data_IF_101367415380
#
_entry.id   IF_101367415380
#
_cell.length_a   1.000
_cell.length_b   1.000
_cell.length_c   1.000
_cell.angle_alpha   90.00
_cell.angle_beta   90.00
_cell.angle_gamma   90.00
#
_symmetry.space_group_name_H-M   'P 1'
#
loop_
_entity.id
_entity.type
_entity.pdbx_description
1 polymer ?
#
# COMPACT_ATOMS: atom_id res chain seq x y z
N UNK A 1 -45.09 -72.07 -37.76
CA UNK A 1 -45.27 -71.08 -38.42
C UNK A 1 -45.36 -69.62 -37.76
N UNK A 2 -44.62 -68.73 -38.04
CA UNK A 2 -44.76 -67.00 -37.26
C UNK A 2 -43.76 -67.19 -35.76
N UNK A 3 -42.43 -66.38 -36.07
CA UNK A 3 -41.47 -65.83 -35.19
C UNK A 3 -42.56 -64.40 -34.62
N UNK A 4 -41.78 -64.61 -33.47
CA UNK A 4 -42.00 -63.39 -32.81
C UNK A 4 -40.66 -62.99 -31.73
N UNK A 5 -39.71 -62.17 -31.84
CA UNK A 5 -38.70 -62.27 -31.18
C UNK A 5 -38.62 -61.25 -30.03
N UNK A 6 -38.50 -61.20 -28.87
CA UNK A 6 -38.41 -60.22 -27.73
C UNK A 6 -36.59 -60.13 -27.51
N UNK A 7 -36.09 -58.96 -28.20
CA UNK A 7 -34.24 -58.27 -27.63
C UNK A 7 -34.87 -57.71 -26.80
N UNK A 8 -33.51 -58.10 -25.59
CA UNK A 8 -32.78 -57.69 -24.84
C UNK A 8 -32.37 -56.71 -25.30
N UNK A 9 -32.60 -55.41 -24.69
CA UNK A 9 -31.89 -54.07 -24.73
C UNK A 9 -31.53 -53.38 -23.23
N UNK A 10 -30.59 -53.90 -22.94
CA UNK A 10 -29.84 -53.20 -22.07
C UNK A 10 -28.89 -52.14 -21.97
N UNK A 11 -29.23 -50.67 -22.10
CA UNK A 11 -28.66 -49.33 -21.88
C UNK A 11 -27.77 -48.90 -21.50
N UNK A 12 -26.46 -49.39 -21.48
CA UNK A 12 -25.18 -49.04 -20.93
C UNK A 12 -24.84 -47.43 -20.96
N UNK A 13 -25.31 -46.33 -19.63
CA UNK A 13 -25.04 -45.17 -19.88
C UNK A 13 -23.96 -44.80 -19.47
N UNK A 14 -22.87 -44.37 -20.44
CA UNK A 14 -21.59 -43.98 -20.42
C UNK A 14 -21.43 -42.26 -20.04
N UNK A 15 -20.69 -42.28 -18.21
CA UNK A 15 -20.78 -40.82 -17.82
C UNK A 15 -19.64 -40.58 -18.57
N UNK A 16 -19.22 -39.93 -19.41
CA UNK A 16 -18.20 -39.00 -19.90
C UNK A 16 -18.01 -37.80 -18.62
N UNK A 17 -17.19 -38.39 -17.81
CA UNK A 17 -16.42 -37.28 -16.79
C UNK A 17 -15.46 -36.43 -17.58
N UNK A 18 -15.84 -34.83 -17.97
CA UNK A 18 -15.09 -34.34 -18.91
C UNK A 18 -14.14 -33.42 -17.83
N UNK A 19 -12.72 -34.09 -17.21
CA UNK A 19 -12.06 -33.20 -16.34
C UNK A 19 -11.76 -32.19 -17.20
N UNK A 20 -12.25 -30.87 -17.12
CA UNK A 20 -11.56 -29.49 -17.43
C UNK A 20 -10.89 -29.31 -16.81
N UNK A 21 -9.09 -29.81 -17.01
CA UNK A 21 -8.42 -29.01 -16.42
C UNK A 21 -8.27 -27.81 -16.69
N UNK A 22 -9.01 -26.42 -15.91
CA UNK A 22 -8.37 -25.63 -16.36
C UNK A 22 -6.67 -25.37 -16.75
N UNK A 23 -6.34 -24.33 -17.73
CA UNK A 23 -5.16 -24.32 -18.28
C UNK A 23 -4.33 -23.50 -17.14
N UNK A 24 -3.46 -23.99 -16.42
CA UNK A 24 -2.33 -22.75 -15.62
C UNK A 24 -1.89 -21.96 -16.75
N UNK A 25 -2.46 -21.33 -16.88
CA UNK A 25 -2.00 -19.65 -17.57
C UNK A 25 -0.10 -19.47 -17.00
N UNK A 26 0.56 -20.32 -18.01
CA UNK A 26 2.19 -20.36 -17.97
C UNK A 26 2.41 -18.55 -18.27
N UNK A 27 2.44 -17.56 -17.02
CA UNK A 27 2.77 -16.37 -17.41
C UNK A 27 4.31 -16.43 -18.23
N UNK A 28 3.85 -15.45 -19.05
CA UNK A 28 4.81 -15.10 -20.17
C UNK A 28 6.10 -15.34 -20.16
N UNK A 29 6.74 -14.38 -18.54
CA UNK A 29 8.08 -14.14 -18.47
C UNK A 29 9.11 -14.86 -17.43
N UNK A 30 10.01 -15.30 -18.00
CA UNK A 30 11.37 -15.55 -16.54
C UNK A 30 11.51 -14.57 -15.58
N UNK A 31 11.79 -14.95 -14.26
CA UNK A 31 12.16 -13.99 -13.60
C UNK A 31 13.24 -13.29 -13.78
N UNK A 32 14.42 -13.14 -14.28
CA UNK A 32 15.29 -12.77 -14.80
C UNK A 32 15.21 -11.91 -16.00
N UNK A 33 13.93 -11.91 -16.92
CA UNK A 33 13.43 -11.16 -17.88
C UNK A 33 12.87 -9.89 -17.31
N UNK A 34 13.30 -8.84 -16.87
CA UNK A 34 13.04 -7.88 -16.72
C UNK A 34 12.19 -7.22 -17.47
N UNK A 35 12.56 -7.12 -18.15
CA UNK A 35 12.23 -5.97 -19.20
C UNK A 35 10.10 -6.90 -19.86
N UNK A 36 10.59 -8.13 -20.22
CA UNK A 36 9.47 -8.83 -19.99
C UNK A 36 8.35 -8.51 -19.03
N UNK A 37 8.88 -9.23 -18.13
CA UNK A 37 8.04 -8.60 -17.14
C UNK A 37 7.26 -7.13 -16.59
N UNK A 38 8.14 -6.54 -16.69
CA UNK A 38 7.81 -4.73 -16.88
C UNK A 38 6.83 -4.55 -18.01
N UNK A 39 6.78 -5.28 -19.29
CA UNK A 39 6.09 -5.15 -20.11
C UNK A 39 4.39 -5.61 -19.74
N UNK A 40 4.78 -6.99 -19.86
CA UNK A 40 3.49 -7.36 -18.91
C UNK A 40 2.48 -6.85 -17.65
N UNK A 41 3.53 -6.43 -16.90
CA UNK A 41 2.58 -5.35 -16.02
C UNK A 41 2.25 -4.21 -16.16
N UNK A 42 2.99 -3.51 -17.58
CA UNK A 42 2.70 -2.15 -17.81
C UNK A 42 1.16 -2.15 -18.78
N UNK A 43 1.59 -3.54 -19.50
CA UNK A 43 0.22 -4.12 -20.90
C UNK A 43 -0.75 -4.70 -19.82
N UNK A 44 -1.28 -4.56 -18.75
CA UNK A 44 -2.18 -5.46 -17.96
C UNK A 44 -3.11 -4.72 -18.09
N UNK A 45 -4.63 -5.56 -18.23
CA UNK A 45 -5.89 -5.24 -18.24
C UNK A 45 -6.04 -4.70 -16.88
N UNK A 46 -5.63 -5.12 -15.58
CA UNK A 46 -6.16 -4.52 -14.28
C UNK A 46 -5.67 -2.81 -14.17
N UNK A 47 -4.89 -2.91 -15.26
CA UNK A 47 -4.36 -1.13 -15.37
C UNK A 47 -5.05 -0.16 -16.34
N UNK A 48 -6.43 -0.52 -17.07
CA UNK A 48 -7.51 -0.01 -17.82
C UNK A 48 -8.69 0.15 -16.92
N UNK A 49 -9.36 1.31 -16.74
CA UNK A 49 -10.38 1.38 -16.13
C UNK A 49 -11.84 1.25 -16.70
N UNK A 50 -11.59 0.37 -18.29
CA UNK A 50 -12.45 -0.43 -18.73
C UNK A 50 -13.00 -1.87 -17.68
N UNK A 51 -11.76 -2.58 -17.39
CA UNK A 51 -11.74 -3.90 -16.45
C UNK A 51 -12.79 -3.38 -15.43
N UNK A 52 -12.20 -1.74 -14.61
CA UNK A 52 -12.74 -1.69 -13.25
C UNK A 52 -14.64 -1.27 -13.58
N UNK A 53 -14.82 -0.71 -14.64
CA UNK A 53 -16.26 0.00 -14.44
C UNK A 53 -17.70 -0.72 -14.18
N UNK A 54 -17.64 -2.16 -14.32
CA UNK A 54 -18.19 -3.01 -13.25
C UNK A 54 -18.07 -3.09 -11.74
N UNK A 55 -16.86 -2.65 -11.17
CA UNK A 55 -16.43 -3.30 -10.16
C UNK A 55 -16.51 -1.52 -9.10
N UNK A 56 -16.94 -0.29 -10.00
CA UNK A 56 -16.56 1.13 -9.17
C UNK A 56 -17.64 1.69 -9.01
N UNK A 57 -19.27 0.60 -8.78
CA UNK A 57 -20.51 0.93 -8.44
C UNK A 57 -20.63 0.71 -6.76
N UNK A 58 -21.46 1.35 -6.36
CA UNK A 58 -21.89 1.70 -5.00
C UNK A 58 -21.10 2.88 -4.14
N UNK A 59 -20.67 2.37 -2.97
CA UNK A 59 -20.19 3.06 -2.29
C UNK A 59 -18.48 2.72 -1.68
N UNK A 60 -17.19 2.62 -1.22
CA UNK A 60 -16.19 2.23 -1.12
C UNK A 60 -16.66 0.54 -0.25
N UNK A 61 -17.37 0.99 0.93
CA UNK A 61 -17.74 -0.11 1.31
C UNK A 61 -18.83 -1.53 0.81
N UNK A 62 -19.29 -1.20 -0.27
CA UNK A 62 -19.80 -1.77 -1.49
C UNK A 62 -18.81 -2.37 -2.40
N UNK A 63 -17.40 -1.99 -2.31
CA UNK A 63 -16.36 -2.43 -3.16
C UNK A 63 -15.06 -3.08 -3.24
N UNK A 64 -15.80 -3.71 -1.82
CA UNK A 64 -14.92 -4.89 -0.75
C UNK A 64 -15.07 -5.81 -1.06
N UNK A 65 -14.13 -6.49 -2.00
CA UNK A 65 -14.33 -7.62 -2.63
C UNK A 65 -13.34 -8.66 -2.28
N UNK A 66 -13.41 -10.11 -2.98
CA UNK A 66 -12.37 -10.96 -3.02
C UNK A 66 -11.30 -10.32 -4.46
N UNK A 67 -10.23 -10.70 -4.30
CA UNK A 67 -9.89 -10.36 -5.72
C UNK A 67 -9.87 -11.30 -6.96
N UNK A 68 -10.09 -10.76 -7.99
CA UNK A 68 -10.38 -11.30 -9.11
C UNK A 68 -9.06 -12.55 -9.51
N UNK A 69 -9.24 -12.58 -10.39
CA UNK A 69 -8.20 -13.95 -11.21
C UNK A 69 -7.10 -12.57 -12.12
N UNK A 70 -7.95 -12.27 -12.91
CA UNK A 70 -6.95 -11.47 -13.02
C UNK A 70 -6.04 -10.02 -12.63
N UNK A 71 -6.26 -9.83 -11.11
CA UNK A 71 -5.58 -8.86 -10.65
C UNK A 71 -4.53 -9.71 -9.73
N UNK A 72 -4.82 -11.37 -9.21
CA UNK A 72 -4.02 -11.81 -9.01
C UNK A 72 -2.79 -12.05 -9.78
N UNK A 73 -3.11 -12.70 -11.02
CA UNK A 73 -1.94 -12.87 -11.87
C UNK A 73 -0.84 -11.41 -12.27
N UNK A 74 -1.78 -10.18 -12.09
CA UNK A 74 -0.88 -9.02 -12.12
C UNK A 74 0.10 -8.64 -10.74
N UNK A 75 -0.74 -8.99 -9.64
CA UNK A 75 0.29 -8.97 -8.68
C UNK A 75 1.49 -10.02 -8.28
N UNK A 76 0.75 -11.13 -8.87
CA UNK A 76 2.30 -11.93 -9.06
C UNK A 76 3.26 -11.51 -9.37
N UNK A 77 2.63 -11.19 -11.11
CA UNK A 77 4.02 -10.31 -11.95
C UNK A 77 4.25 -9.13 -11.29
N UNK A 78 4.21 -8.35 -10.89
CA UNK A 78 4.55 -7.28 -9.96
C UNK A 78 5.20 -7.40 -9.14
N UNK A 79 4.99 -8.69 -8.15
CA UNK A 79 5.90 -9.04 -6.98
C UNK A 79 7.26 -9.95 -7.56
N UNK A 80 7.13 -10.60 -8.88
CA UNK A 80 8.30 -10.81 -9.66
C UNK A 80 8.76 -9.48 -9.72
N UNK A 81 8.53 -8.38 -10.34
CA UNK A 81 9.33 -7.33 -11.35
C UNK A 81 10.40 -7.18 -10.30
N UNK A 82 9.13 -6.65 -9.03
CA UNK A 82 9.86 -6.24 -8.28
C UNK A 82 11.19 -6.77 -7.05
N UNK A 83 10.46 -8.55 -7.46
CA UNK A 83 11.99 -9.21 -5.95
C UNK A 83 11.22 -9.61 -5.35
N UNK A 84 10.18 -9.40 -4.95
CA UNK A 84 9.45 -10.56 -3.82
C UNK A 84 9.05 -11.50 -4.47
N UNK A 85 9.09 -12.82 -3.14
CA UNK A 85 9.05 -14.20 -2.98
C UNK A 85 7.65 -14.69 -3.02
N UNK A 86 7.24 -13.52 -2.44
CA UNK A 86 5.77 -14.30 -2.44
C UNK A 86 4.83 -14.04 -3.38
N UNK A 87 3.54 -15.10 -3.78
CA UNK A 87 2.58 -15.31 -4.37
C UNK A 87 1.55 -15.17 -3.75
N UNK A 88 1.32 -13.79 -3.97
CA UNK A 88 -0.39 -13.73 -3.56
C UNK A 88 -1.86 -14.19 -4.01
N UNK A 89 -2.27 -14.94 -2.94
CA UNK A 89 -3.41 -15.75 -3.38
C UNK A 89 -5.00 -14.88 -2.67
N UNK A 90 -5.72 -15.59 -3.49
CA UNK A 90 -7.22 -14.42 -3.39
C UNK A 90 -7.78 -14.89 -1.64
N UNK A 91 -8.52 -13.98 -1.03
CA UNK A 91 -8.96 -14.53 0.18
C UNK A 91 -10.12 -14.23 0.09
N UNK A 92 -10.58 -14.94 0.55
CA UNK A 92 -12.70 -14.91 0.77
C UNK A 92 -12.06 -13.99 2.34
N UNK A 93 -13.00 -12.75 2.20
CA UNK A 93 -13.38 -12.37 3.48
C UNK A 93 -14.18 -12.76 4.64
N UNK A 94 -13.40 -13.25 5.62
CA UNK A 94 -13.98 -13.46 7.22
C UNK A 94 -15.30 -12.23 7.48
N UNK A 95 -16.06 -12.96 8.30
CA UNK A 95 -16.59 -11.82 8.65
C UNK A 95 -16.68 -10.91 9.73
N UNK A 96 -15.63 -11.18 10.56
CA UNK A 96 -15.39 -10.27 11.30
C UNK A 96 -13.54 -9.30 10.86
N UNK A 97 -13.10 -10.19 9.57
CA UNK A 97 -12.26 -8.54 8.83
C UNK A 97 -13.08 -7.89 8.57
N UNK A 98 -14.73 -8.48 7.33
CA UNK A 98 -15.55 -7.54 7.29
C UNK A 98 -16.00 -6.24 8.06
N UNK A 99 -16.18 -6.83 9.00
CA UNK A 99 -16.70 -6.08 10.27
C UNK A 99 -15.97 -5.01 10.66
N UNK A 100 -14.48 -5.35 10.58
CA UNK A 100 -13.21 -4.20 10.91
C UNK A 100 -12.92 -3.61 10.01
N UNK A 101 -12.54 -4.01 8.53
CA UNK A 101 -12.87 -3.32 7.41
C UNK A 101 -13.73 -1.97 7.16
N UNK A 102 -15.46 -2.54 7.28
CA UNK A 102 -15.93 -1.51 7.23
C UNK A 102 -16.24 -0.60 8.41
N UNK A 103 -16.14 -1.26 9.37
CA UNK A 103 -15.78 0.02 10.30
C UNK A 103 -14.43 1.06 10.10
N UNK A 104 -13.34 0.50 9.99
CA UNK A 104 -12.65 1.35 9.36
C UNK A 104 -12.58 2.02 8.54
N UNK A 105 -13.39 2.20 7.67
CA UNK A 105 -13.64 3.17 6.20
C UNK A 105 -14.67 4.02 7.01
N UNK A 106 -15.59 3.41 7.88
CA UNK A 106 -17.02 4.45 8.06
C UNK A 106 -16.19 5.56 9.10
N UNK A 107 -14.86 5.13 10.08
CA UNK A 107 -14.67 5.56 10.75
C UNK A 107 -13.82 6.93 10.03
N UNK A 108 -13.15 7.32 8.79
CA UNK A 108 -12.92 7.70 8.02
C UNK A 108 -13.54 9.30 8.07
N UNK A 109 -12.80 10.38 7.84
CA UNK A 109 -13.91 11.79 8.11
C UNK A 109 -14.18 11.98 6.66
N UNK A 110 -15.36 12.48 6.45
CA UNK A 110 -16.34 12.93 5.66
C UNK A 110 -15.45 13.69 4.41
N UNK A 111 -15.02 14.44 4.31
CA UNK A 111 -14.08 14.64 3.46
C UNK A 111 -12.88 13.38 3.05
N UNK A 112 -12.71 12.71 3.73
CA UNK A 112 -11.57 11.71 3.19
C UNK A 112 -12.74 10.64 2.12
N UNK A 113 -13.99 10.44 2.63
CA UNK A 113 -15.14 9.48 1.48
C UNK A 113 -15.16 11.01 0.17
N UNK A 114 -15.12 11.87 0.17
CA UNK A 114 -15.52 12.43 -0.89
C UNK A 114 -14.56 12.89 -1.63
N UNK A 115 -13.34 12.69 -1.20
CA UNK A 115 -11.91 13.29 -2.34
C UNK A 115 -11.45 11.55 -2.76
N UNK A 116 -11.92 10.36 -1.89
CA UNK A 116 -11.60 9.19 -2.14
C UNK A 116 -12.50 7.99 -3.29
N UNK A 117 -13.76 8.34 -3.01
CA UNK A 117 -14.61 7.80 -3.72
C UNK A 117 -14.61 7.71 -5.18
N UNK A 118 -14.57 8.58 -6.05
CA UNK A 118 -14.76 8.92 -7.14
C UNK A 118 -13.42 8.21 -7.99
N UNK A 119 -12.30 8.14 -7.06
CA UNK A 119 -10.91 7.43 -7.47
C UNK A 119 -11.22 6.05 -7.90
N UNK A 120 -11.72 5.83 -6.25
CA UNK A 120 -11.49 4.03 -5.75
C UNK A 120 -12.25 3.04 -6.93
N UNK A 121 -11.30 2.29 -7.26
CA UNK A 121 -11.67 1.01 -7.95
C UNK A 121 -12.56 -0.07 -7.29
N UNK A 122 -11.98 -0.21 -6.34
CA UNK A 122 -12.58 -1.05 -4.93
C UNK A 122 -11.00 -1.70 -4.31
N UNK A 123 -11.61 -2.26 -2.73
CA UNK A 123 -10.67 -2.76 -2.33
C UNK A 123 -10.62 -4.04 -2.37
N UNK A 124 -9.48 -5.29 -2.01
CA UNK A 124 -9.74 -6.50 -3.11
C UNK A 124 -8.23 -6.73 -1.69
N UNK A 125 -9.19 -7.92 -1.32
CA UNK A 125 -8.43 -9.48 -0.38
C UNK A 125 -7.53 -10.28 -1.03
N UNK A 126 -6.28 -10.37 -0.36
CA UNK A 126 -5.27 -11.46 -0.86
C UNK A 126 -4.69 -11.55 0.24
N UNK A 127 -3.91 -12.94 0.49
CA UNK A 127 -3.14 -13.41 1.71
C UNK A 127 -1.82 -13.39 0.76
N UNK A 128 -0.63 -13.58 1.24
CA UNK A 128 0.70 -13.92 1.36
C UNK A 128 1.52 -12.81 0.03
N UNK A 129 1.30 -11.35 -0.07
CA UNK A 129 1.28 -10.43 -0.51
C UNK A 129 2.66 -9.75 -0.56
N UNK A 130 3.10 -9.86 0.11
CA UNK A 130 4.67 -9.06 0.57
C UNK A 130 4.83 -8.14 1.70
N UNK A 131 3.63 -7.59 1.85
CA UNK A 131 3.86 -6.13 2.33
C UNK A 131 2.22 -6.08 3.08
N UNK A 132 1.83 -5.01 3.80
CA UNK A 132 0.31 -4.94 4.04
C UNK A 132 -1.02 -4.52 3.88
N UNK A 133 -0.25 -3.44 2.47
CA UNK A 133 -1.62 -3.38 1.59
C UNK A 133 -0.62 -2.98 0.28
N UNK A 134 -1.02 -2.54 -0.51
CA UNK A 134 -0.90 -2.13 -2.03
C UNK A 134 -1.79 -1.35 -2.97
N UNK A 135 -1.27 -0.61 -3.69
CA UNK A 135 -2.23 0.80 -4.54
C UNK A 135 -1.59 0.81 -5.51
N UNK A 136 -2.08 0.38 -6.85
CA UNK A 136 -2.22 0.57 -8.06
C UNK A 136 -3.02 1.75 -8.76
N UNK A 137 -2.33 2.41 -9.90
CA UNK A 137 -2.86 3.28 -10.79
C UNK A 137 -3.95 2.75 -11.63
N UNK A 138 -4.54 3.05 -12.17
CA UNK A 138 -5.37 2.79 -12.78
C UNK A 138 -5.85 3.80 -14.03
N UNK A 139 -5.44 3.63 -15.41
CA UNK A 139 -5.41 4.75 -16.48
C UNK A 139 -7.00 4.67 -17.14
N UNK A 140 -7.41 5.54 -18.01
CA UNK A 140 -8.33 6.04 -18.53
C UNK A 140 -7.90 5.79 -20.09
N UNK A 141 -9.15 6.48 -21.34
CA UNK A 141 -8.59 5.70 -22.37
C UNK A 141 -7.90 6.58 -23.02
N UNK A 142 -7.12 7.67 -22.34
CA UNK A 142 -6.48 8.44 -22.78
C UNK A 142 -4.85 8.08 -22.15
N UNK A 143 -4.96 7.00 -21.89
CA UNK A 143 -3.95 6.49 -21.04
C UNK A 143 -3.02 7.55 -19.43
N UNK A 144 -4.36 8.35 -19.20
CA UNK A 144 -3.86 9.13 -17.84
C UNK A 144 -4.62 8.56 -16.83
N UNK A 145 -2.98 8.60 -15.38
CA UNK A 145 -4.15 8.08 -14.59
C UNK A 145 -5.24 8.84 -13.76
N UNK A 146 -6.58 7.73 -13.63
CA UNK A 146 -7.81 8.43 -13.20
C UNK A 146 -8.25 7.48 -12.25
N UNK A 147 -8.09 6.74 -11.75
CA UNK A 147 -7.99 6.09 -10.64
C UNK A 147 -7.60 4.70 -9.78
N UNK A 148 -7.58 4.28 -9.17
CA UNK A 148 -6.82 3.23 -8.84
C UNK A 148 -7.54 2.03 -7.78
N UNK A 149 -7.07 1.18 -7.10
CA UNK A 149 -7.37 0.17 -6.59
C UNK A 149 -6.63 -0.08 -5.43
N UNK A 150 -6.83 -1.20 -4.34
CA UNK A 150 -6.65 -1.31 -3.06
C UNK A 150 -6.25 -2.36 -2.67
N UNK A 151 -5.31 -2.82 -2.49
CA UNK A 151 -4.70 -4.60 -2.11
C UNK A 151 -4.48 -4.19 -0.47
N UNK A 152 -5.37 -5.16 -0.18
CA UNK A 152 -4.61 -5.87 1.57
C UNK A 152 -4.93 -6.88 2.16
N UNK A 153 -3.39 -7.61 2.56
CA UNK A 153 -3.41 -8.95 2.87
C UNK A 153 -4.25 -8.95 4.08
N UNK A 154 -4.97 -10.24 4.29
CA UNK A 154 -5.54 -10.35 5.78
C UNK A 154 -4.96 -11.05 6.58
N UNK A 155 -3.23 -11.44 6.39
CA UNK A 155 -2.58 -12.27 7.23
C UNK A 155 -1.48 -11.30 7.82
N UNK A 156 -1.47 -10.11 7.01
CA UNK A 156 -0.97 -9.04 7.92
C UNK A 156 -1.72 -8.24 9.62
N UNK A 157 -3.10 -8.48 9.19
CA UNK A 157 -4.02 -8.27 9.90
C UNK A 157 -4.50 -8.83 11.23
N UNK A 158 -3.61 -9.72 11.90
CA UNK A 158 -4.14 -10.45 13.01
C UNK A 158 -3.16 -9.79 14.11
N UNK A 159 -2.87 -8.47 13.98
CA UNK A 159 -2.53 -7.54 15.28
C UNK A 159 -3.17 -6.78 15.40
N UNK A 160 -3.44 -6.35 16.83
CA UNK A 160 -3.51 -4.48 17.38
C UNK A 160 -2.81 -3.55 16.42
N UNK A 161 -3.37 -2.28 16.56
CA UNK A 161 -2.88 -1.52 15.53
C UNK A 161 -1.28 -1.22 16.53
N UNK A 162 -1.11 -0.76 17.86
CA UNK A 162 0.27 -0.99 18.25
C UNK A 162 0.94 -1.98 17.92
N UNK A 163 0.71 -3.19 17.88
CA UNK A 163 1.44 -4.37 17.76
C UNK A 163 1.80 -4.65 16.22
N UNK A 164 1.00 -4.20 15.35
CA UNK A 164 1.27 -3.79 13.76
C UNK A 164 1.76 -2.74 13.70
N UNK A 165 2.10 -1.88 13.94
CA UNK A 165 2.58 -0.59 14.07
C UNK A 165 4.03 -0.76 14.75
N UNK A 166 4.74 -1.43 15.55
CA UNK A 166 5.56 -1.68 16.28
C UNK A 166 6.51 -2.64 15.51
N UNK A 167 5.98 -3.75 14.86
CA UNK A 167 6.25 -4.80 13.75
C UNK A 167 6.74 -4.02 12.84
N UNK A 168 5.91 -3.43 12.16
CA UNK A 168 6.76 -2.31 11.06
C UNK A 168 7.60 -1.52 10.72
N UNK A 169 7.42 -0.56 11.48
CA UNK A 169 9.04 0.09 11.97
C UNK A 169 10.10 -0.60 12.39
N UNK A 170 9.76 -1.86 13.28
CA UNK A 170 10.95 -2.21 13.38
C UNK A 170 11.51 -3.30 12.23
N UNK A 171 10.50 -3.19 11.50
CA UNK A 171 11.68 -4.29 9.84
C UNK A 171 12.26 -3.35 9.37
N UNK A 172 13.21 -2.43 9.11
CA UNK A 172 14.32 -1.11 9.00
C UNK A 172 15.31 -2.15 9.59
N UNK A 173 15.16 -2.48 10.81
CA UNK A 173 16.47 -2.63 11.58
C UNK A 173 16.70 -4.17 12.04
N UNK A 174 17.87 -4.19 11.77
CA UNK A 174 18.31 -5.81 12.28
C UNK A 174 17.91 -5.80 14.23
N UNK A 175 17.85 -7.20 14.95
CA UNK A 175 17.47 -7.36 15.80
C UNK A 175 18.52 -7.04 16.77
N UNK A 176 18.59 -6.15 17.50
CA UNK A 176 19.67 -5.80 18.58
C UNK A 176 19.20 -6.59 20.14
N UNK A 177 19.85 -6.63 20.79
CA UNK A 177 19.60 -7.05 22.39
C UNK A 177 19.79 -5.92 23.55
N UNK A 178 19.79 -4.89 23.26
CA UNK A 178 19.89 -3.79 24.25
C UNK A 178 18.95 -3.28 23.43
N UNK A 179 18.53 -2.47 22.35
CA UNK A 179 17.52 -1.32 21.66
C UNK A 179 16.49 -2.44 21.06
N UNK A 180 15.43 -1.44 21.30
CA UNK A 180 14.13 -1.85 20.60
C UNK A 180 13.39 -1.01 20.69
N UNK A 181 12.62 -0.79 19.64
CA UNK A 181 11.06 0.12 19.10
C UNK A 181 10.29 -0.14 20.07
N UNK A 182 9.09 0.74 20.44
CA UNK A 182 7.71 0.43 20.95
C UNK A 182 6.89 1.45 19.79
N UNK A 183 6.03 1.04 19.38
CA UNK A 183 5.16 2.00 18.37
C UNK A 183 3.69 2.11 19.22
N UNK A 184 3.32 3.48 18.75
CA UNK A 184 2.02 3.62 19.72
C UNK A 184 1.03 4.54 18.93
N UNK A 185 0.23 3.93 17.88
CA UNK A 185 -0.99 4.75 17.14
C UNK A 185 -2.21 4.75 17.11
N UNK A 186 -2.76 4.04 18.65
CA UNK A 186 -3.85 4.03 19.42
C UNK A 186 -3.66 3.80 21.17
N UNK A 187 -4.65 4.54 22.04
CA UNK A 187 -4.62 4.11 23.09
C UNK A 187 -5.02 2.89 23.52
N UNK A 188 -4.78 2.09 24.93
CA UNK A 188 -5.28 1.02 24.85
C UNK A 188 -7.06 0.53 24.85
N UNK A 189 -7.58 1.18 25.19
CA UNK A 189 -8.83 1.02 24.80
C UNK A 189 -9.55 0.70 22.97
N UNK A 190 -8.44 1.26 22.25
CA UNK A 190 -8.81 1.62 20.68
C UNK A 190 -7.52 0.55 20.18
N UNK A 191 -6.58 0.42 20.85
CA UNK A 191 -5.48 -1.14 20.49
C UNK A 191 -6.40 -2.15 19.86
N UNK A 192 -6.61 -1.89 18.52
CA UNK A 192 -7.94 -3.22 17.82
C UNK A 192 -6.97 -3.40 16.30
N UNK A 193 -7.54 -4.54 16.02
CA UNK A 193 -7.51 -4.41 14.41
C UNK A 193 -7.94 -3.66 13.69
N UNK A 194 -8.94 -2.95 13.71
CA UNK A 194 -9.72 -2.37 13.08
C UNK A 194 -9.10 -1.12 13.05
N UNK A 195 -8.44 -0.59 14.04
CA UNK A 195 -7.53 0.75 13.75
C UNK A 195 -6.26 0.31 13.48
N UNK A 196 -5.81 -0.72 13.32
CA UNK A 196 -4.29 -1.17 12.32
C UNK A 196 -5.11 -0.74 11.17
N UNK A 197 -6.56 -1.40 10.50
CA UNK A 197 -6.80 -1.40 8.93
C UNK A 197 -7.06 -0.06 9.08
N UNK A 198 -7.45 0.95 9.40
CA UNK A 198 -7.95 2.50 9.22
C UNK A 198 -6.44 3.00 8.77
N UNK A 199 -5.33 3.05 9.59
CA UNK A 199 -4.15 2.82 9.40
C UNK A 199 -3.23 3.09 7.87
N UNK A 200 -3.33 1.41 7.70
CA UNK A 200 -3.21 0.91 6.31
C UNK A 200 -4.21 1.47 5.29
N UNK A 201 -5.33 1.69 5.69
CA UNK A 201 -6.10 2.53 4.74
C UNK A 201 -5.85 3.51 4.43
N UNK A 202 -5.30 4.20 5.20
CA UNK A 202 -5.20 5.70 5.03
C UNK A 202 -3.69 5.86 4.15
N UNK A 203 -2.97 4.96 4.58
CA UNK A 203 -1.47 5.02 3.44
C UNK A 203 -1.93 4.46 2.39
N UNK A 204 -2.46 3.40 1.91
CA UNK A 204 -3.02 3.39 0.37
C UNK A 204 -3.98 4.21 0.09
N UNK A 205 -5.13 4.71 0.76
CA UNK A 205 -5.82 6.31 0.14
C UNK A 205 -4.58 7.06 0.05
N UNK A 206 -3.92 8.00 0.55
CA UNK A 206 -2.76 8.58 0.37
C UNK A 206 -1.94 8.25 -1.32
N UNK A 207 -1.95 7.36 -1.63
CA UNK A 207 -1.25 7.08 -3.04
C UNK A 207 -2.56 7.39 -3.66
N UNK A 208 -3.58 6.52 -3.53
CA UNK A 208 -4.98 6.78 -4.27
C UNK A 208 -5.39 8.33 -4.89
N UNK A 209 -5.25 9.29 -3.89
CA UNK A 209 -5.11 10.75 -3.72
C UNK A 209 -4.05 11.21 -4.70
N UNK A 210 -3.06 10.60 -4.95
CA UNK A 210 -2.09 11.16 -5.34
C UNK A 210 -2.07 10.51 -6.91
N UNK A 211 -3.08 10.34 -6.95
CA UNK A 211 -3.52 9.50 -8.87
C UNK A 211 -3.90 11.00 -9.32
N UNK A 212 -3.39 11.56 -10.07
CA UNK A 212 -3.91 12.45 -11.27
C UNK A 212 -3.33 14.13 -10.66
N UNK A 213 -2.79 13.73 -9.07
CA UNK A 213 -2.74 14.62 -8.74
C UNK A 213 -1.49 15.52 -8.96
N UNK A 214 -0.92 16.82 -8.45
CA UNK A 214 -0.08 17.38 -8.38
C UNK A 214 0.83 17.83 -6.96
N UNK A 215 1.07 15.95 -6.97
CA UNK A 215 2.01 15.76 -5.28
C UNK A 215 3.31 15.34 -5.94
N UNK A 216 3.42 14.56 -6.82
CA UNK A 216 4.87 13.83 -7.33
C UNK A 216 4.27 13.27 -9.06
N UNK A 217 5.23 13.12 -9.26
CA UNK A 217 5.35 12.76 -11.10
C UNK A 217 4.55 11.63 -10.54
N UNK A 218 3.59 10.74 -11.63
CA UNK A 218 3.61 9.12 -12.09
C UNK A 218 4.42 8.42 -11.50
N UNK A 219 4.45 7.11 -11.01
CA UNK A 219 5.59 5.75 -10.37
C UNK A 219 5.70 5.50 -11.82
N UNK A 220 5.19 5.22 -12.62
CA UNK A 220 6.06 4.82 -14.24
C UNK A 220 6.79 5.60 -14.74
N UNK A 221 6.16 7.02 -14.79
CA UNK A 221 6.81 8.00 -15.32
C UNK A 221 8.72 8.66 -14.74
N UNK A 222 7.96 7.89 -13.72
CA UNK A 222 9.41 8.36 -12.12
C UNK A 222 9.75 10.28 -12.56
N UNK A 223 10.95 9.80 -12.17
CA UNK A 223 11.59 11.02 -12.01
C UNK A 223 11.94 12.38 -13.84
N UNK A 224 12.13 10.84 -14.31
CA UNK A 224 12.09 11.92 -16.06
C UNK A 224 11.27 12.56 -16.36
N UNK A 225 9.79 12.13 -15.80
CA UNK A 225 8.79 13.31 -16.05
C UNK A 225 8.73 14.65 -15.18
N UNK A 226 9.68 14.75 -14.09
CA UNK A 226 9.69 15.96 -13.59
C UNK A 226 10.24 17.07 -14.66
N UNK A 227 9.46 18.28 -14.80
CA UNK A 227 10.23 19.56 -16.06
C UNK A 227 10.92 20.44 -14.77
N UNK A 228 10.13 20.85 -13.91
CA UNK A 228 10.93 21.70 -13.42
C UNK A 228 10.53 22.41 -12.04
N UNK A 229 10.96 22.88 -11.09
CA UNK A 229 10.49 23.45 -9.40
C UNK A 229 9.25 24.02 -9.57
N UNK A 230 8.17 23.25 -8.73
CA UNK A 230 6.90 24.47 -8.49
C UNK A 230 5.92 23.58 -9.21
N UNK A 231 6.02 22.36 -10.26
CA UNK A 231 5.40 21.63 -11.25
C UNK A 231 4.61 20.55 -9.88
N UNK A 232 5.08 19.71 -8.41
CA UNK A 232 4.95 19.14 -7.61
C UNK A 232 5.13 19.94 -6.09
N UNK A 233 4.33 20.80 -5.66
CA UNK A 233 4.45 21.53 -4.73
C UNK A 233 4.78 20.68 -3.78
N UNK A 234 4.42 19.58 -3.66
CA UNK A 234 4.55 18.78 -2.59
C UNK A 234 5.81 17.88 -2.11
N UNK A 235 6.20 17.48 -3.50
CA UNK A 235 7.34 16.88 -3.88
C UNK A 235 8.53 17.77 -3.82
N UNK A 236 8.43 19.09 -4.09
CA UNK A 236 9.62 20.37 -4.01
C UNK A 236 10.68 20.40 -2.56
N UNK A 237 9.06 20.45 -1.37
CA UNK A 237 9.62 20.36 -0.08
C UNK A 237 10.29 19.07 0.43
N UNK A 238 10.57 17.71 0.26
CA UNK A 238 11.59 17.04 0.81
C UNK A 238 12.32 16.28 -0.42
N UNK A 239 12.01 16.67 -1.68
CA UNK A 239 12.74 15.34 -3.09
C UNK A 239 13.36 17.09 -4.09
N UNK A 240 13.98 16.28 -4.75
CA UNK A 240 14.45 17.28 -6.09
C UNK A 240 14.92 15.54 -7.05
N UNK A 241 14.96 15.77 -8.32
CA UNK A 241 15.64 15.30 -9.38
C UNK A 241 17.32 15.37 -9.48
N UNK A 242 18.11 14.57 -9.50
CA UNK A 242 19.55 14.18 -9.37
C UNK A 242 19.58 15.17 -11.03
N UNK A 243 20.90 15.19 -11.08
CA UNK A 243 21.61 15.68 -12.69
C UNK A 243 21.30 14.64 -13.49
N UNK A 244 21.01 14.90 -14.28
CA UNK A 244 20.35 13.72 -15.44
C UNK A 244 19.42 13.16 -15.59
N UNK A 245 18.33 13.87 -14.38
CA UNK A 245 17.00 13.19 -14.65
C UNK A 245 16.12 11.93 -14.27
N UNK A 246 17.16 10.79 -13.66
CA UNK A 246 17.35 9.46 -13.59
C UNK A 246 16.63 9.01 -11.88
N UNK A 247 17.21 10.18 -11.20
CA UNK A 247 16.74 9.49 -10.11
C UNK A 247 16.43 11.04 -9.15
N UNK A 248 14.99 10.34 -7.78
CA UNK A 248 14.46 11.18 -6.96
C UNK A 248 15.61 11.20 -5.98
N UNK A 249 16.02 12.28 -5.32
CA UNK A 249 17.18 12.78 -4.47
C UNK A 249 16.44 13.13 -3.11
N UNK A 250 16.63 12.42 -1.82
CA UNK A 250 16.19 13.69 -0.77
C UNK A 250 16.84 14.82 -0.70
N UNK A 251 16.34 16.12 -0.23
CA UNK A 251 16.91 17.56 0.29
C UNK A 251 17.69 17.39 1.38
N UNK A 252 17.43 16.44 1.96
CA UNK A 252 18.11 16.15 3.15
C UNK A 252 18.68 15.07 3.41
N UNK A 253 19.35 14.30 2.12
CA UNK A 253 20.76 13.26 2.39
C UNK A 253 21.62 13.50 3.23
N UNK A 254 22.21 14.66 3.62
CA UNK A 254 23.44 15.22 4.13
C UNK A 254 22.79 15.30 5.93
N UNK A 255 21.35 15.37 6.48
CA UNK A 255 21.26 15.90 7.10
C UNK A 255 20.67 13.76 7.94
N UNK A 256 19.88 13.03 6.94
CA UNK A 256 19.51 12.00 7.22
C UNK A 256 20.27 11.28 6.31
N UNK A 257 21.60 10.38 6.49
CA UNK A 257 22.48 9.58 5.03
C UNK A 257 21.74 8.03 5.43
N UNK A 258 21.11 7.90 6.69
CA UNK A 258 20.53 6.55 6.93
C UNK A 258 19.82 5.71 5.81
N UNK A 259 18.57 6.95 5.52
CA UNK A 259 17.84 6.85 4.80
C UNK A 259 18.08 5.68 3.16
N UNK A 260 19.18 5.79 2.28
CA UNK A 260 19.68 5.00 1.75
C UNK A 260 19.36 3.48 1.94
N UNK A 261 19.63 3.15 3.39
CA UNK A 261 19.27 1.77 4.15
C UNK A 261 18.31 1.21 4.88
N UNK A 262 16.82 2.28 4.34
CA UNK A 262 15.50 2.07 5.50
C UNK A 262 15.01 1.03 4.15
N UNK A 263 14.91 0.06 4.39
CA UNK A 263 14.51 -1.12 4.01
C UNK A 263 12.83 -1.41 4.53
N UNK A 264 12.09 -1.76 4.47
CA UNK A 264 10.78 -1.83 5.25
C UNK A 264 10.10 -3.44 4.21
N UNK A 265 9.65 -4.68 4.98
CA UNK A 265 9.58 -5.74 4.87
C UNK A 265 10.39 -6.48 3.77
N UNK A 266 11.07 -6.21 3.47
CA UNK A 266 12.10 -6.60 3.02
C UNK A 266 13.43 -6.93 4.15
N UNK A 267 15.06 -7.27 3.71
CA UNK A 267 15.60 -7.53 4.29
C UNK A 267 16.23 -6.38 5.32
N UNK A 268 15.89 -6.48 6.49
CA UNK A 268 16.54 -5.39 7.79
C UNK A 268 17.85 -5.02 6.87
N UNK A 269 18.50 -3.80 6.74
CA UNK A 269 20.14 -3.07 6.65
C UNK A 269 20.27 -2.39 7.89
N UNK A 270 19.18 -1.68 8.42
CA UNK A 270 19.68 -0.86 9.49
C UNK A 270 20.52 -1.78 10.56
N UNK A 271 21.85 -1.49 11.59
CA UNK A 271 21.89 -1.64 12.73
C UNK A 271 20.38 -1.55 13.83
N UNK A 272 20.33 -2.22 14.73
CA UNK A 272 19.55 -1.96 16.02
C UNK A 272 19.73 -0.92 16.66
N UNK A 273 21.14 -1.27 17.36
CA UNK A 273 21.94 0.05 17.91
C UNK A 273 21.77 1.45 17.23
N UNK A 274 21.47 1.52 16.25
CA UNK A 274 21.52 2.67 15.54
C UNK A 274 20.03 3.25 15.60
N UNK A 275 19.23 3.01 16.11
CA UNK A 275 17.58 3.17 16.37
C UNK A 275 17.83 4.69 16.72
N UNK A 276 18.19 4.97 18.25
CA UNK A 276 18.30 6.26 18.72
C UNK A 276 18.73 7.29 17.62
N UNK A 277 20.02 7.26 16.91
CA UNK A 277 20.21 8.05 16.28
C UNK A 277 19.50 8.46 15.05
N UNK A 278 18.97 7.03 14.07
CA UNK A 278 18.34 7.24 13.46
C UNK A 278 17.08 8.24 13.40
N UNK A 279 15.85 7.98 14.49
CA UNK A 279 14.89 8.77 14.54
C UNK A 279 15.67 10.21 15.02
N UNK A 280 16.59 10.24 15.79
CA UNK A 280 17.23 11.84 15.59
C UNK A 280 17.43 12.46 14.70
N UNK A 281 17.50 12.00 13.96
CA UNK A 281 18.29 12.44 12.51
C UNK A 281 17.12 12.71 11.90
N UNK A 282 16.49 11.26 11.73
CA UNK A 282 14.67 11.82 10.84
C UNK A 282 14.23 12.76 11.47
N UNK A 283 14.09 13.24 12.94
CA UNK A 283 13.43 14.78 13.68
C UNK A 283 14.00 15.68 12.82
N UNK A 284 15.30 15.80 12.24
CA UNK A 284 15.57 17.12 11.76
C UNK A 284 15.33 17.28 10.38
N UNK A 285 14.55 16.63 10.01
CA UNK A 285 14.06 16.23 8.57
C UNK A 285 12.33 17.19 8.49
N UNK A 286 11.89 17.58 7.31
CA UNK A 286 10.91 17.52 7.22
C UNK A 286 9.75 16.33 7.00
N UNK A 287 10.40 15.06 6.83
CA UNK A 287 9.85 13.87 7.34
C UNK A 287 9.27 13.49 8.42
N UNK A 288 8.05 12.99 8.25
CA UNK A 288 6.54 12.47 8.60
C UNK A 288 7.05 11.39 9.58
N UNK A 289 7.42 10.35 8.92
CA UNK A 289 7.71 8.95 9.47
C UNK A 289 8.72 8.72 8.61
N UNK A 290 9.79 7.43 9.10
CA UNK A 290 11.12 6.56 8.55
C UNK A 290 10.63 5.85 7.01
N UNK A 291 9.07 5.69 7.26
CA UNK A 291 8.33 5.07 5.75
C UNK A 291 8.46 5.81 4.82
N UNK A 292 8.00 7.13 4.98
CA UNK A 292 7.75 8.62 3.96
C UNK A 292 8.88 9.33 3.78
N UNK A 293 10.44 8.45 4.66
CA UNK A 293 11.50 9.06 3.60
C UNK A 293 12.34 8.31 2.67
N UNK A 294 11.22 7.03 2.37
CA UNK A 294 11.91 5.99 1.67
C UNK A 294 12.07 6.23 0.29
N UNK A 295 10.94 7.19 -0.75
CA UNK A 295 11.04 7.88 -1.70
C UNK A 295 9.46 8.87 -1.84
N UNK A 296 9.35 9.52 -2.59
CA UNK A 296 8.70 10.82 -2.60
C UNK A 296 6.72 10.15 -2.92
N UNK A 297 6.45 9.05 -3.17
CA UNK A 297 5.52 8.35 -2.82
C UNK A 297 5.20 8.17 -1.89
N UNK A 298 6.12 7.46 -1.08
CA UNK A 298 5.47 7.13 0.50
C UNK A 298 5.54 8.28 1.24
N UNK A 299 6.45 9.37 0.52
CA UNK A 299 6.70 10.32 1.68
C UNK A 299 5.25 11.14 1.54
N UNK A 300 4.77 11.72 0.45
CA UNK A 300 3.42 11.98 0.45
C UNK A 300 1.98 10.91 0.87
N UNK A 301 2.12 9.59 1.05
CA UNK A 301 1.22 8.32 1.54
C UNK A 301 1.48 8.79 2.88
N UNK A 302 2.74 8.54 3.93
CA UNK A 302 2.26 8.70 4.78
C UNK A 302 2.37 10.05 5.55
N UNK A 303 2.51 11.09 4.65
CA UNK A 303 1.96 12.66 5.00
C UNK A 303 0.55 12.55 5.37
N UNK A 304 -0.29 12.58 4.25
CA UNK A 304 -1.71 11.86 4.45
C UNK A 304 -1.97 10.97 5.38
N UNK A 305 -1.89 9.79 5.62
CA UNK A 305 -2.18 9.04 6.21
C UNK A 305 -1.77 9.64 8.02
N UNK A 306 -0.98 9.95 8.39
CA UNK A 306 -0.45 10.60 9.26
C UNK A 306 -1.02 12.20 9.78
N UNK A 307 -1.22 13.12 9.05
CA UNK A 307 -1.79 14.03 9.30
C UNK A 307 -3.69 14.00 9.15
N UNK A 308 -4.36 12.59 8.53
CA UNK A 308 -5.75 12.35 8.73
C UNK A 308 -5.62 11.46 10.48
N UNK A 309 -4.83 10.83 10.69
CA UNK A 309 -4.61 10.13 12.28
C UNK A 309 -4.41 10.96 13.20
N UNK A 310 -3.71 11.92 12.62
CA UNK A 310 -2.92 12.77 14.15
C UNK A 310 -3.61 14.02 14.58
N UNK A 311 -4.03 14.73 12.94
CA UNK A 311 -4.70 16.48 12.98
C UNK A 311 -5.95 15.88 12.89
N UNK A 312 -6.74 15.09 12.19
CA UNK A 312 -7.87 14.94 12.23
C UNK A 312 -9.01 14.19 13.16
N UNK A 313 -8.33 12.59 13.01
CA UNK A 313 -8.71 12.15 14.03
C UNK A 313 -8.76 12.24 15.66
N UNK A 314 -7.33 13.16 15.54
CA UNK A 314 -7.05 13.14 17.01
C UNK A 314 -5.90 11.88 18.08
N UNK A 315 -5.92 11.69 17.21
CA UNK A 315 -5.61 10.05 17.31
C UNK A 315 -3.48 9.91 17.90
N UNK A 316 -3.35 9.34 18.60
CA UNK A 316 -1.32 9.46 18.83
C UNK A 316 -1.05 8.86 17.99
N UNK A 317 0.71 9.24 18.11
CA UNK A 317 1.66 8.75 16.91
C UNK A 317 2.85 8.84 17.68
N UNK A 318 3.54 8.01 18.55
CA UNK A 318 4.48 7.56 18.93
C UNK A 318 5.48 6.60 18.58
N UNK A 319 6.79 6.87 18.75
CA UNK A 319 7.89 5.80 18.58
C UNK A 319 8.68 6.05 20.01
N UNK A 320 8.35 4.95 20.89
CA UNK A 320 9.69 4.64 22.05
C UNK A 320 10.81 4.34 21.62
N UNK A 321 11.95 4.61 21.54
CA UNK A 321 13.29 4.01 21.48
C UNK A 321 13.71 3.73 23.27
N UNK A 322 13.41 2.27 23.40
CA UNK A 322 14.09 1.45 24.58
C UNK A 322 15.91 1.31 24.61
N UNK A 323 16.42 1.28 25.66
CA UNK A 323 17.76 0.60 25.55
C UNK A 323 17.46 -0.21 27.30
N UNK A 324 17.39 -1.62 27.08
CA UNK A 324 16.69 -2.32 28.07
C UNK A 324 15.21 -1.65 28.20
N UNK A 325 14.84 -1.48 29.53
CA UNK A 325 13.81 -0.68 30.07
C UNK A 325 13.87 0.40 29.91
N UNK A 326 14.66 1.37 29.64
CA UNK A 326 14.77 2.85 30.15
C UNK A 326 14.36 3.02 28.70
N UNK A 327 13.59 4.24 28.36
CA UNK A 327 13.21 5.37 27.23
C UNK A 327 14.10 5.96 26.98
N UNK A 328 14.95 5.87 26.26
CA UNK A 328 16.27 6.98 25.26
C UNK A 328 15.69 8.09 24.60
N UNK A 329 14.95 7.79 23.73
CA UNK A 329 13.84 9.04 23.27
C UNK A 329 12.39 8.58 22.75
N UNK A 330 11.77 9.40 22.46
CA UNK A 330 10.75 9.81 21.58
C UNK A 330 10.60 10.50 20.45
N UNK A 331 9.99 9.83 19.36
CA UNK A 331 9.74 10.42 18.22
C UNK A 331 8.17 10.61 18.40
N UNK A 332 7.67 11.79 18.08
CA UNK A 332 5.98 11.82 17.84
C UNK A 332 6.19 12.75 16.81
N UNK A 333 4.28 12.50 16.30
CA UNK A 333 3.92 13.51 14.97
C UNK A 333 4.36 15.01 14.91
N UNK A 334 5.01 15.19 14.32
CA UNK A 334 5.56 16.86 13.71
C UNK A 334 4.34 17.54 13.32
N UNK A 335 2.93 17.40 13.09
CA UNK A 335 2.37 18.54 12.56
C UNK A 335 2.01 19.44 13.69
N UNK A 336 2.32 19.43 14.42
CA UNK A 336 2.26 21.04 15.84
C UNK A 336 3.86 21.26 15.43
N UNK A 337 4.74 21.21 14.47
CA UNK A 337 6.12 21.41 14.47
C UNK A 337 6.57 22.49 13.58
N UNK A 338 7.01 23.33 13.02
CA UNK A 338 7.45 23.98 12.20
C UNK A 338 8.39 23.15 11.25
N UNK A 339 9.03 21.95 11.26
CA UNK A 339 9.91 21.22 10.37
C UNK A 339 8.44 20.77 9.19
N UNK A 340 7.13 20.15 9.86
CA UNK A 340 6.25 19.79 9.31
C UNK A 340 4.84 20.77 9.18
N UNK A 341 5.44 22.33 9.27
CA UNK A 341 4.28 23.39 8.64
C UNK A 341 3.93 23.04 7.44
N UNK A 342 4.90 23.18 6.26
CA UNK A 342 4.83 23.48 5.12
C UNK A 342 3.81 22.41 4.49
N UNK A 343 4.42 20.99 4.74
CA UNK A 343 3.24 19.84 4.27
C UNK A 343 1.91 19.86 4.77
N UNK A 344 1.36 20.45 6.09
CA UNK A 344 0.41 20.58 6.39
C UNK A 344 0.01 21.61 5.91
N UNK A 345 0.32 22.62 5.45
CA UNK A 345 -0.29 24.01 4.59
C UNK A 345 -0.72 23.46 3.20
N UNK A 346 -0.41 22.29 2.73
CA UNK A 346 -0.45 21.83 1.21
C UNK A 346 -1.75 20.96 1.78
N UNK A 347 -1.72 19.99 2.57
CA UNK A 347 -2.48 19.01 2.84
C UNK A 347 -4.21 19.72 3.37
N UNK A 348 -3.87 20.52 4.46
CA UNK A 348 -4.77 21.46 4.85
C UNK A 348 -5.55 21.96 3.72
N UNK A 349 -5.27 22.53 2.75
CA UNK A 349 -5.24 23.38 2.19
C UNK A 349 -6.18 22.62 0.75
N UNK A 350 -5.52 21.48 0.47
CA UNK A 350 -6.15 20.82 -0.35
C UNK A 350 -7.58 20.19 0.00
N UNK A 351 -7.62 19.25 1.14
CA UNK A 351 -8.48 18.81 1.70
C UNK A 351 -9.51 20.05 2.08
N UNK A 352 -9.24 21.32 1.80
CA UNK A 352 -10.50 22.54 1.82
C UNK A 352 -10.94 22.53 0.90
N UNK A 353 -10.85 21.88 -0.64
CA UNK A 353 -11.22 22.91 -1.49
C UNK A 353 -11.89 21.84 -2.26
N UNK A 354 -11.45 20.70 -1.81
CA UNK A 354 -12.20 19.24 -2.57
C UNK A 354 -13.30 18.74 -1.21
#
# INVERSE_FOLDING_TARGET
MNRTNLFLCQSLTVFLILLVSSPAFALPCMDSDQVCLRRAVEGHAVRRIAFWKPFMKGTSKDRIRRAPAELIDYLILDNRLNGFAETPVPADLSPGFAADLAAALEALPPVVHNVMEPKLAGIFIVRNLGGTGYMEAVLDERETPAAGFIVLDEAVLTKTANAWFTWRESTPFRSDPQFRLEGMIENQADDNRQNAIQFILLHEIGHLLSVGGRFHPFWFSGPSAFREKGEYPFLDLSWTVAPGGREFVSRYEKVFPYRKDVVFYGKPKLDGAALPEVYRKLAATNFVTLYGATNPYDDFAESFATYVHTVMLKKPYEIRILKGEAVQSVFRSCWGEERCEAKRRILAGWLRRN
#
